data_IF_583712613749
#
_entry.id   IF_583712613749
#
_cell.length_a   1.000
_cell.length_b   1.000
_cell.length_c   1.000
_cell.angle_alpha   90.00
_cell.angle_beta   90.00
_cell.angle_gamma   90.00
#
_symmetry.space_group_name_H-M   'P 1'
#
loop_
_entity.id
_entity.type
_entity.pdbx_description
1 polymer ?
#
# COMPACT_ATOMS: atom_id res chain seq x y z
N UNK A 1 2.79 6.40 52.69
CA UNK A 1 1.64 6.01 52.16
C UNK A 1 2.04 6.09 50.65
N UNK A 2 2.47 4.64 50.42
CA UNK A 2 2.66 4.19 49.12
C UNK A 2 2.09 4.66 47.77
N UNK A 3 2.73 4.73 46.66
CA UNK A 3 2.16 5.03 45.23
C UNK A 3 2.31 4.10 44.39
N UNK A 4 2.00 3.27 44.37
CA UNK A 4 2.21 1.83 43.55
C UNK A 4 2.22 2.24 41.95
N UNK A 5 3.32 2.53 41.06
CA UNK A 5 3.46 2.55 40.36
C UNK A 5 3.16 1.49 39.20
N UNK A 6 1.64 1.44 38.23
CA UNK A 6 1.84 0.10 37.50
C UNK A 6 2.03 0.31 36.02
N UNK A 7 3.49 -0.26 36.03
CA UNK A 7 3.90 -0.02 34.89
C UNK A 7 3.08 -1.02 33.95
N UNK A 8 2.99 -0.92 32.38
CA UNK A 8 2.05 -1.48 31.49
C UNK A 8 3.20 -1.71 30.40
N UNK A 9 3.25 -3.19 30.86
CA UNK A 9 3.86 -4.02 29.93
C UNK A 9 3.28 -4.36 28.76
N UNK A 10 3.29 -3.73 27.98
CA UNK A 10 2.84 -3.79 25.98
C UNK A 10 3.29 -5.09 25.77
N UNK A 11 2.46 -6.50 25.30
CA UNK A 11 2.78 -7.12 25.26
C UNK A 11 3.49 -7.34 23.64
N UNK A 12 4.52 -7.44 23.53
CA UNK A 12 5.34 -7.67 22.33
C UNK A 12 5.48 -8.67 21.91
N UNK A 13 4.51 -9.07 20.61
CA UNK A 13 4.01 -10.46 19.87
C UNK A 13 5.11 -10.64 19.09
N UNK A 14 6.25 -11.42 19.79
CA UNK A 14 7.59 -11.91 18.88
C UNK A 14 6.88 -13.26 18.77
N UNK A 15 6.69 -13.71 18.34
CA UNK A 15 6.65 -15.30 17.38
C UNK A 15 8.04 -15.84 17.45
N UNK A 16 8.18 -16.78 18.15
CA UNK A 16 9.36 -17.42 18.61
C UNK A 16 9.06 -18.15 17.47
N UNK A 17 10.25 -18.16 16.67
CA UNK A 17 10.22 -19.69 15.64
C UNK A 17 10.65 -20.43 16.19
N UNK A 18 10.95 -22.25 16.27
CA UNK A 18 11.52 -23.07 16.90
C UNK A 18 12.56 -23.56 16.06
N UNK A 19 13.68 -23.44 16.83
CA UNK A 19 15.35 -24.16 16.23
C UNK A 19 15.14 -25.40 15.82
N UNK A 20 15.19 -25.34 14.61
CA UNK A 20 15.29 -27.09 13.92
C UNK A 20 16.14 -27.14 13.40
N UNK A 21 17.01 -28.67 13.44
CA UNK A 21 18.21 -28.74 13.72
C UNK A 21 18.13 -29.21 11.97
N UNK A 22 19.60 -28.56 11.39
CA UNK A 22 20.29 -29.86 10.52
C UNK A 22 19.87 -29.65 9.30
N UNK A 23 20.06 -29.01 8.18
CA UNK A 23 20.94 -29.26 6.79
C UNK A 23 20.83 -27.96 5.88
N UNK A 24 22.29 -27.66 5.66
CA UNK A 24 22.76 -26.64 5.33
C UNK A 24 22.28 -25.91 4.11
N UNK A 25 20.84 -25.35 4.37
CA UNK A 25 20.32 -24.30 3.70
C UNK A 25 20.63 -22.85 4.55
N UNK A 26 21.58 -21.88 3.56
CA UNK A 26 22.01 -20.60 4.31
C UNK A 26 21.01 -19.84 4.43
N UNK A 27 20.03 -20.00 5.65
CA UNK A 27 19.22 -19.12 5.73
C UNK A 27 19.58 -17.69 5.22
N UNK A 28 18.24 -16.81 4.18
CA UNK A 28 18.50 -16.08 3.89
C UNK A 28 18.12 -14.89 4.69
N UNK A 29 19.33 -13.35 4.86
CA UNK A 29 19.16 -12.72 5.56
C UNK A 29 17.75 -12.27 5.99
N UNK A 30 17.26 -11.44 6.93
CA UNK A 30 15.81 -10.96 6.99
C UNK A 30 15.64 -9.68 5.80
N UNK A 31 16.33 -9.38 5.38
CA UNK A 31 16.73 -8.31 4.29
C UNK A 31 16.37 -9.08 2.70
N UNK A 32 16.62 -9.99 2.34
CA UNK A 32 16.81 -11.20 1.86
C UNK A 32 15.37 -11.82 0.98
N UNK A 33 15.29 -12.38 2.55
CA UNK A 33 13.81 -12.72 2.66
C UNK A 33 12.77 -11.82 2.12
N UNK A 34 12.40 -10.67 2.63
CA UNK A 34 11.73 -9.69 2.95
C UNK A 34 11.71 -9.34 0.96
N UNK A 35 12.91 -8.83 0.49
CA UNK A 35 13.42 -7.84 -0.98
C UNK A 35 12.89 -9.15 -1.95
N UNK A 36 12.79 -10.55 -1.34
CA UNK A 36 12.22 -11.43 -2.69
C UNK A 36 10.67 -11.60 -2.86
N UNK A 37 10.16 -11.57 -1.24
CA UNK A 37 8.59 -11.37 -1.74
C UNK A 37 8.01 -9.92 -2.27
N UNK A 38 9.02 -9.06 -2.02
CA UNK A 38 8.33 -7.87 -2.52
C UNK A 38 8.83 -8.04 -4.01
N UNK A 39 9.86 -8.67 -4.32
CA UNK A 39 9.62 -8.76 -5.92
C UNK A 39 8.35 -9.92 -6.30
N UNK A 40 7.97 -10.43 -5.29
CA UNK A 40 6.99 -11.55 -5.58
C UNK A 40 5.65 -10.75 -6.04
N UNK A 41 5.11 -9.50 -4.75
CA UNK A 41 3.94 -8.92 -4.83
C UNK A 41 4.26 -7.84 -6.14
N UNK A 42 5.20 -7.54 -6.87
CA UNK A 42 5.88 -6.55 -7.72
C UNK A 42 5.42 -7.82 -8.74
N UNK A 43 5.52 -8.44 -9.38
CA UNK A 43 5.66 -9.80 -10.36
C UNK A 43 3.68 -10.07 -10.77
N UNK A 44 2.98 -10.07 -9.58
CA UNK A 44 1.88 -10.43 -9.55
C UNK A 44 0.94 -9.53 -9.59
N UNK A 45 1.67 -8.01 -9.40
CA UNK A 45 0.88 -6.73 -10.04
C UNK A 45 1.30 -6.82 -11.35
N UNK A 46 2.23 -6.79 -11.49
CA UNK A 46 2.73 -6.58 -13.43
C UNK A 46 2.31 -7.88 -14.25
N UNK A 47 1.91 -8.55 -13.79
CA UNK A 47 0.81 -9.63 -14.62
C UNK A 47 -0.37 -9.10 -14.89
N UNK A 48 -0.70 -8.58 -14.20
CA UNK A 48 -2.31 -7.81 -14.45
C UNK A 48 -1.84 -6.65 -15.50
N UNK A 49 -3.37 -6.45 -15.78
CA UNK A 49 -3.79 -5.22 -16.70
C UNK A 49 -2.72 -4.43 -16.71
N UNK A 50 -2.00 -3.69 -17.91
CA UNK A 50 -0.97 -2.79 -17.28
C UNK A 50 -1.64 -1.30 -17.55
N UNK A 51 -0.87 -0.33 -16.55
CA UNK A 51 -1.56 0.85 -16.30
C UNK A 51 -1.57 1.71 -17.82
N UNK A 52 -0.84 1.39 -18.48
CA UNK A 52 -1.00 2.47 -20.17
C UNK A 52 -2.11 1.41 -21.10
N UNK A 53 -3.12 0.94 -20.14
CA UNK A 53 -4.71 0.22 -21.00
C UNK A 53 -5.44 0.75 -20.18
N UNK A 54 -6.54 2.14 -20.71
CA UNK A 54 -7.31 2.89 -19.86
C UNK A 54 -8.59 1.93 -19.82
N UNK A 55 -8.87 1.95 -18.51
CA UNK A 55 -9.98 1.28 -18.18
C UNK A 55 -10.76 2.36 -17.50
N UNK A 56 -11.78 3.20 -17.73
CA UNK A 56 -12.16 4.35 -16.72
C UNK A 56 -13.58 3.30 -15.74
N UNK A 57 -13.18 3.16 -15.46
CA UNK A 57 -14.31 2.74 -14.08
C UNK A 57 -13.55 2.19 -12.55
N UNK A 58 -14.64 2.61 -11.98
CA UNK A 58 -14.55 3.01 -10.52
C UNK A 58 -14.85 1.72 -9.76
N UNK A 59 -16.29 1.10 -10.46
CA UNK A 59 -17.23 -0.01 -9.49
C UNK A 59 -16.05 -1.22 -8.71
N UNK A 60 -15.01 -1.70 -9.78
CA UNK A 60 -14.18 -2.66 -8.95
C UNK A 60 -13.35 -2.06 -8.01
N UNK A 61 -13.22 -1.11 -8.02
CA UNK A 61 -11.83 -0.76 -7.35
C UNK A 61 -13.23 -0.19 -5.50
N UNK A 62 -14.11 0.34 -5.82
CA UNK A 62 -15.09 0.58 -5.11
C UNK A 62 -15.58 -0.47 -4.14
N UNK A 63 -15.85 -1.77 -4.88
CA UNK A 63 -16.14 -3.19 -4.22
C UNK A 63 -14.75 -3.35 -3.24
N UNK A 64 -13.68 -3.43 -3.67
CA UNK A 64 -12.17 -3.75 -3.20
C UNK A 64 -11.93 -3.09 -2.32
N UNK A 65 -12.14 -1.65 -2.19
CA UNK A 65 -12.74 -1.25 -0.86
C UNK A 65 -13.36 -1.61 0.33
N UNK A 66 -14.62 -1.59 0.06
CA UNK A 66 -15.69 -1.71 0.48
C UNK A 66 -15.62 -3.09 1.08
N UNK A 67 -14.98 -4.02 0.64
CA UNK A 67 -14.35 -5.35 1.49
C UNK A 67 -13.52 -5.39 2.65
N UNK A 68 -12.71 -4.35 2.21
CA UNK A 68 -11.65 -4.22 2.62
C UNK A 68 -12.20 -3.00 3.79
N UNK A 69 -13.13 -2.82 3.99
CA UNK A 69 -13.32 -1.89 5.23
C UNK A 69 -13.70 -0.59 4.86
N UNK A 70 -13.44 -0.36 3.93
CA UNK A 70 -12.90 1.53 3.64
C UNK A 70 -11.78 2.29 3.97
N UNK A 71 -10.34 1.38 4.17
CA UNK A 71 -9.33 1.66 4.70
C UNK A 71 -9.21 3.34 4.22
N UNK A 72 -9.16 3.95 3.20
CA UNK A 72 -9.00 5.25 2.50
C UNK A 72 -9.84 5.91 3.37
N UNK A 73 -11.03 5.80 4.62
CA UNK A 73 -11.47 6.73 5.17
C UNK A 73 -10.95 6.87 6.48
N UNK A 74 -10.05 6.54 7.00
CA UNK A 74 -9.33 6.28 8.07
C UNK A 74 -8.36 7.79 8.48
N UNK A 75 -7.78 8.41 7.31
CA UNK A 75 -7.17 9.36 6.91
C UNK A 75 -6.90 10.60 6.30
N UNK A 76 -6.96 11.59 6.24
CA UNK A 76 -7.32 12.71 5.65
C UNK A 76 -6.53 12.53 4.31
N UNK A 77 -7.24 13.06 3.16
CA UNK A 77 -6.64 13.27 1.70
C UNK A 77 -6.63 14.28 0.94
N UNK A 78 -5.53 14.63 0.76
CA UNK A 78 -5.16 15.78 -0.35
C UNK A 78 -5.03 15.16 -1.82
N UNK A 79 -5.53 15.02 -2.15
CA UNK A 79 -5.83 14.94 -4.17
C UNK A 79 -5.28 15.55 -4.85
N UNK A 80 -4.38 15.26 -5.54
CA UNK A 80 -3.05 15.76 -6.30
C UNK A 80 -3.76 15.76 -7.84
N UNK A 81 -4.55 16.08 -8.42
CA UNK A 81 -4.46 16.22 -10.03
C UNK A 81 -3.62 16.80 -10.95
N UNK A 82 -3.67 17.13 -12.37
CA UNK A 82 -2.92 17.77 -13.33
C UNK A 82 -2.05 17.41 -14.05
N UNK A 83 -2.20 18.21 -15.32
CA UNK A 83 -1.35 17.60 -16.63
C UNK A 83 0.14 17.36 -16.49
N UNK A 84 0.71 18.10 -15.83
CA UNK A 84 2.31 18.18 -15.50
C UNK A 84 2.54 18.71 -13.75
N UNK A 85 3.48 18.54 -13.70
CA UNK A 85 3.98 18.37 -12.33
C UNK A 85 3.08 18.14 -10.62
N UNK A 86 2.40 16.92 -11.06
CA UNK A 86 1.87 16.59 -10.03
C UNK A 86 3.10 15.69 -9.00
N UNK A 87 3.53 15.09 -9.39
CA UNK A 87 5.01 14.43 -8.22
C UNK A 87 5.45 15.03 -8.14
N UNK A 88 5.76 16.50 -8.28
CA UNK A 88 6.77 17.90 -7.87
C UNK A 88 5.67 18.30 -6.60
N UNK A 89 4.45 18.56 -6.84
CA UNK A 89 3.50 18.97 -6.10
C UNK A 89 3.47 18.25 -5.02
N UNK A 90 2.83 16.68 -5.06
CA UNK A 90 2.62 15.76 -4.30
C UNK A 90 4.00 16.03 -3.22
N UNK A 91 5.10 16.18 -3.61
CA UNK A 91 6.06 15.92 -2.88
C UNK A 91 6.72 17.41 -2.20
N UNK A 92 6.03 18.44 -2.80
CA UNK A 92 6.27 19.70 -1.94
C UNK A 92 5.23 19.76 -0.87
N UNK A 93 3.98 19.01 -0.94
CA UNK A 93 2.61 19.27 0.10
C UNK A 93 3.43 18.17 1.10
N UNK A 94 3.69 16.98 1.10
CA UNK A 94 3.99 16.32 1.86
C UNK A 94 5.45 16.64 2.63
N UNK A 95 5.91 17.51 2.31
CA UNK A 95 7.08 17.63 2.80
C UNK A 95 7.00 19.21 3.83
N UNK A 96 5.97 19.75 3.43
CA UNK A 96 5.59 21.10 3.72
C UNK A 96 4.44 20.27 5.13
N UNK A 97 3.84 19.21 5.18
CA UNK A 97 3.04 18.71 5.56
C UNK A 97 3.80 18.31 7.38
N UNK A 98 5.18 17.69 6.94
CA UNK A 98 5.98 16.88 8.05
C UNK A 98 6.53 17.96 8.23
N UNK A 99 7.19 19.11 7.90
CA UNK A 99 7.96 20.15 8.94
C UNK A 99 6.45 20.76 9.83
N UNK A 100 5.07 20.68 9.45
CA UNK A 100 4.10 21.20 10.78
C UNK A 100 4.05 20.20 11.53
N UNK A 101 4.61 18.69 11.99
CA UNK A 101 5.07 17.72 12.76
C UNK A 101 3.66 16.68 12.53
N UNK A 102 3.21 16.97 11.26
CA UNK A 102 2.02 15.49 10.82
C UNK A 102 2.64 14.70 10.74
N UNK A 103 2.43 13.32 10.56
CA UNK A 103 3.05 12.01 10.26
C UNK A 103 1.97 11.88 8.58
N UNK A 104 3.04 11.75 7.30
CA UNK A 104 2.29 11.79 6.44
C UNK A 104 2.72 10.29 5.58
N UNK A 105 1.57 10.19 4.77
CA UNK A 105 1.46 9.28 3.55
C UNK A 105 1.58 9.70 2.05
N UNK A 106 2.49 9.21 1.26
CA UNK A 106 2.70 9.94 0.11
C UNK A 106 2.36 9.32 -1.16
N UNK A 107 1.71 8.97 -2.12
CA UNK A 107 1.22 8.22 -3.58
C UNK A 107 1.54 9.02 -4.27
N UNK A 108 2.71 8.29 -5.12
CA UNK A 108 3.00 8.80 -6.32
C UNK A 108 3.00 7.74 -7.92
N UNK A 109 2.96 8.10 -8.94
CA UNK A 109 3.56 7.43 -10.30
C UNK A 109 3.81 8.34 -11.18
N UNK A 110 4.67 7.12 -12.24
CA UNK A 110 5.39 6.06 -11.67
C UNK A 110 6.21 5.97 -10.77
N UNK A 111 6.78 4.54 -10.53
CA UNK A 111 7.95 4.30 -10.06
C UNK A 111 9.46 4.06 -10.83
N UNK A 112 10.36 4.85 -10.35
CA UNK A 112 11.82 4.23 -11.27
C UNK A 112 12.54 3.13 -11.51
N UNK A 113 12.63 2.60 -9.87
CA UNK A 113 13.35 1.45 -10.02
C UNK A 113 12.82 0.39 -9.05
N UNK A 114 12.10 0.48 -8.06
CA UNK A 114 11.25 -0.60 -7.19
C UNK A 114 9.83 0.19 -6.73
N UNK A 115 8.70 -0.71 -6.84
CA UNK A 115 7.42 -0.48 -6.64
C UNK A 115 6.91 0.34 -4.73
N UNK A 116 7.86 0.06 -3.99
CA UNK A 116 7.74 0.78 -3.18
C UNK A 116 8.36 2.56 -3.35
N UNK A 117 8.49 3.18 -4.47
CA UNK A 117 8.92 4.37 -4.31
C UNK A 117 7.41 5.09 -4.36
N UNK A 118 6.69 4.06 -5.53
CA UNK A 118 4.75 5.17 -5.36
C UNK A 118 4.10 5.02 -3.63
N UNK A 119 4.69 4.63 -2.89
CA UNK A 119 4.24 4.48 -1.37
C UNK A 119 5.44 4.93 -0.35
N UNK A 120 5.41 6.14 0.22
CA UNK A 120 5.94 6.61 1.03
C UNK A 120 5.71 7.28 2.22
N UNK A 121 5.92 7.25 3.55
CA UNK A 121 5.94 7.38 5.03
C UNK A 121 6.90 7.84 5.45
N UNK A 122 6.20 9.28 5.80
CA UNK A 122 7.05 10.69 5.83
C UNK A 122 8.22 10.27 5.37
N UNK A 123 8.21 10.79 4.05
CA UNK A 123 9.37 11.09 2.76
C UNK A 123 10.36 9.63 2.80
N UNK A 124 9.98 8.58 2.95
CA UNK A 124 10.92 7.07 2.83
C UNK A 124 10.15 5.90 2.29
N UNK A 125 10.37 5.78 1.45
CA UNK A 125 9.56 4.39 1.19
C UNK A 125 9.54 3.70 1.74
N UNK A 126 8.28 3.04 1.76
CA UNK A 126 7.66 2.11 2.41
C UNK A 126 8.72 0.44 2.37
N UNK A 127 8.85 0.21 3.75
CA UNK A 127 9.82 -1.42 3.51
C UNK A 127 9.21 -2.42 2.34
N UNK A 128 9.98 -2.98 2.45
CA UNK A 128 9.62 -4.38 1.79
C UNK A 128 8.70 -5.10 2.58
N UNK A 129 8.58 -5.45 3.78
CA UNK A 129 8.15 -5.94 4.83
C UNK A 129 6.50 -5.20 5.08
N UNK A 130 6.44 -4.28 5.13
CA UNK A 130 4.98 -3.58 5.15
C UNK A 130 4.43 -3.45 4.08
N UNK A 131 5.09 -3.46 2.56
CA UNK A 131 4.37 -4.00 1.78
C UNK A 131 3.63 -5.20 0.86
N UNK A 132 4.57 -6.08 2.07
CA UNK A 132 4.40 -7.77 1.36
C UNK A 132 3.36 -7.82 2.78
N UNK A 133 3.44 -7.36 3.99
CA UNK A 133 1.94 -7.70 5.05
C UNK A 133 0.98 -6.83 4.49
N UNK A 134 0.89 -5.88 3.87
CA UNK A 134 -0.59 -5.10 3.03
C UNK A 134 -0.89 -6.30 2.01
N UNK A 135 0.31 -6.69 1.02
CA UNK A 135 -0.36 -7.60 0.27
C UNK A 135 -1.06 -9.00 0.78
N UNK A 136 -0.64 -9.25 1.74
CA UNK A 136 -1.21 -10.74 2.24
C UNK A 136 -2.70 -10.34 2.70
N UNK A 137 -2.82 -9.12 3.18
CA UNK A 137 -4.57 -8.48 3.77
C UNK A 137 -5.28 -8.63 2.52
N UNK A 138 -4.74 -7.78 1.68
CA UNK A 138 -5.26 -7.47 0.67
C UNK A 138 -5.57 -8.83 -0.90
N UNK A 139 -4.69 -9.41 -0.88
CA UNK A 139 -4.67 -10.62 -1.83
C UNK A 139 -5.92 -11.42 -2.16
N UNK A 140 -6.38 -11.85 -0.92
CA UNK A 140 -7.58 -12.69 -1.08
C UNK A 140 -8.93 -12.38 -1.02
N UNK A 141 -8.98 -10.81 -1.31
CA UNK A 141 -10.08 -9.85 -0.86
C UNK A 141 -10.35 -9.56 -2.84
N UNK A 142 -9.01 -9.55 -3.54
CA UNK A 142 -8.06 -8.99 -5.37
C UNK A 142 -8.82 -10.49 -5.75
N UNK A 143 -8.61 -11.69 -5.11
CA UNK A 143 -9.20 -13.04 -5.70
C UNK A 143 -10.66 -13.14 -6.07
N UNK A 144 -11.65 -12.25 -4.66
CA UNK A 144 -12.91 -12.67 -4.31
C UNK A 144 -13.22 -11.67 -5.69
N UNK A 145 -12.87 -10.11 -5.71
CA UNK A 145 -13.00 -9.61 -6.58
C UNK A 145 -12.95 -10.07 -7.82
N UNK A 146 -12.19 -10.05 -9.03
CA UNK A 146 -11.43 -10.81 -9.72
C UNK A 146 -12.73 -12.06 -9.83
N UNK A 147 -13.16 -12.93 -9.28
CA UNK A 147 -14.17 -13.84 -9.60
C UNK A 147 -15.38 -13.33 -9.90
N UNK A 148 -15.93 -12.16 -9.08
CA UNK A 148 -17.24 -11.56 -9.25
C UNK A 148 -17.07 -11.01 -10.60
N UNK A 149 -15.98 -10.22 -11.15
CA UNK A 149 -15.71 -9.72 -12.26
C UNK A 149 -15.71 -10.83 -13.48
N UNK A 150 -15.26 -11.90 -13.15
CA UNK A 150 -15.22 -12.68 -14.35
C UNK A 150 -16.57 -13.68 -14.56
N UNK A 151 -17.36 -13.65 -13.04
CA UNK A 151 -18.90 -14.30 -13.64
C UNK A 151 -19.59 -13.25 -14.16
N UNK A 152 -19.55 -11.85 -14.33
CA UNK A 152 -20.10 -10.42 -15.16
C UNK A 152 -19.24 -10.31 -16.43
N UNK A 153 -18.83 -11.30 -16.89
CA UNK A 153 -18.16 -11.48 -18.57
C UNK A 153 -17.10 -10.26 -18.14
N UNK A 154 -16.93 -9.24 -16.95
CA UNK A 154 -15.94 -8.61 -17.14
C UNK A 154 -14.39 -8.73 -16.59
N UNK A 155 -13.54 -7.97 -17.41
CA UNK A 155 -11.57 -8.23 -17.29
C UNK A 155 -11.36 -7.88 -15.71
N UNK A 156 -10.54 -8.40 -15.20
CA UNK A 156 -10.26 -8.43 -13.86
C UNK A 156 -9.65 -7.60 -13.15
N UNK A 157 -9.40 -7.03 -12.51
CA UNK A 157 -8.89 -5.20 -11.97
C UNK A 157 -7.60 -5.63 -12.55
N UNK A 158 -7.32 -3.95 -12.88
CA UNK A 158 -5.73 -4.12 -13.48
C UNK A 158 -4.86 -3.28 -12.16
N UNK A 159 -3.52 -3.45 -13.04
CA UNK A 159 -2.42 -3.13 -12.00
C UNK A 159 -2.22 -1.82 -11.19
N UNK A 160 -3.32 -0.71 -11.97
CA UNK A 160 -3.53 0.30 -11.14
C UNK A 160 -4.46 0.14 -9.98
N UNK A 161 -5.65 -0.28 -10.64
CA UNK A 161 -6.91 -0.29 -9.39
C UNK A 161 -6.45 -1.21 -8.03
N UNK A 162 -5.74 -2.43 -8.49
CA UNK A 162 -5.24 -2.98 -7.14
C UNK A 162 -3.81 -2.78 -6.92
N UNK A 163 -2.81 -1.80 -7.01
CA UNK A 163 -1.84 -0.62 -6.68
C UNK A 163 -2.55 0.32 -5.48
N UNK A 164 -3.78 1.46 -6.09
CA UNK A 164 -4.34 2.48 -5.22
C UNK A 164 -4.84 1.64 -4.31
N UNK A 165 -5.54 0.42 -3.96
CA UNK A 165 -5.93 -0.23 -2.92
C UNK A 165 -5.17 -0.71 -1.79
N UNK A 166 -3.42 -1.53 -2.48
CA UNK A 166 -2.25 -1.66 -1.31
C UNK A 166 -2.00 -0.31 -1.15
N UNK A 167 -1.98 0.34 -1.91
CA UNK A 167 -1.73 1.52 -1.11
C UNK A 167 -2.41 2.01 0.13
N UNK A 168 -3.83 2.11 -0.53
CA UNK A 168 -5.01 2.52 0.95
C UNK A 168 -4.79 1.74 2.36
N UNK A 169 -4.42 0.84 1.85
CA UNK A 169 -4.15 -0.24 2.99
C UNK A 169 -2.87 -0.19 3.66
N UNK A 170 -1.86 -0.16 3.25
CA UNK A 170 -0.57 0.56 3.67
C UNK A 170 -0.34 1.95 4.56
N UNK A 171 -1.33 2.69 4.34
CA UNK A 171 -1.96 3.95 4.91
C UNK A 171 -2.21 3.67 5.73
N UNK A 172 -3.42 2.72 5.78
CA UNK A 172 -4.37 2.64 7.17
C UNK A 172 -3.30 1.84 8.27
N UNK A 173 -2.27 0.90 8.27
CA UNK A 173 -1.60 0.09 8.92
C UNK A 173 -0.87 1.14 9.64
N UNK A 174 -0.05 1.83 8.85
CA UNK A 174 1.25 2.55 9.40
C UNK A 174 0.26 4.10 9.51
N UNK A 175 -0.54 4.13 10.58
CA UNK A 175 -1.50 5.26 10.95
C UNK A 175 -0.90 6.89 11.09
N UNK A 176 -1.09 7.00 9.50
CA UNK A 176 -0.62 8.51 9.22
C UNK A 176 -1.84 9.27 9.02
N UNK A 177 -1.18 10.36 9.47
CA UNK A 177 -2.56 11.92 9.68
C UNK A 177 -2.89 12.37 8.43
N UNK A 178 -2.57 12.68 7.81
CA UNK A 178 -2.61 13.19 6.13
C UNK A 178 -1.95 12.17 5.01
N UNK A 179 -2.46 11.58 4.00
CA UNK A 179 -2.33 10.65 2.54
C UNK A 179 -2.26 12.10 1.65
N UNK A 180 -0.72 12.42 0.72
CA UNK A 180 -0.89 13.35 -0.59
C UNK A 180 -0.97 11.86 -1.84
N UNK A 181 -2.02 12.15 -1.69
CA UNK A 181 -2.46 11.17 -3.60
C UNK A 181 -2.19 11.97 -4.50
N UNK A 182 -1.52 11.25 -5.16
CA UNK A 182 -1.14 11.42 -6.66
C UNK A 182 -2.26 10.94 -7.58
N UNK A 183 -3.15 11.49 -8.71
CA UNK A 183 -4.01 10.90 -9.46
C UNK A 183 -3.39 10.18 -10.21
N UNK A 184 -3.35 9.10 -10.35
CA UNK A 184 -2.52 8.36 -12.59
C UNK A 184 -2.83 8.83 -13.71
N UNK A 185 -4.40 9.23 -13.64
CA UNK A 185 -4.63 9.70 -15.16
C UNK A 185 -6.35 9.87 -14.91
N UNK A 186 -6.19 10.87 -15.68
CA UNK A 186 -7.16 11.99 -15.39
C UNK A 186 -7.90 12.81 -14.28
N UNK A 187 -8.94 12.19 -13.59
CA UNK A 187 -9.43 12.87 -12.19
C UNK A 187 -10.54 11.85 -12.08
N UNK A 188 -11.60 12.27 -12.52
CA UNK A 188 -13.43 11.38 -12.32
C UNK A 188 -13.54 10.12 -12.40
N UNK A 189 -12.46 9.48 -13.12
CA UNK A 189 -12.84 7.70 -13.33
C UNK A 189 -11.43 7.05 -12.92
N UNK A 190 -9.91 7.62 -12.44
CA UNK A 190 -9.10 7.30 -11.91
C UNK A 190 -9.32 6.37 -10.70
N UNK A 191 -8.47 5.56 -10.44
CA UNK A 191 -9.16 4.19 -9.03
C UNK A 191 -8.02 4.99 -7.53
N UNK A 192 -7.76 6.35 -8.16
CA UNK A 192 -7.50 6.89 -6.83
C UNK A 192 -8.80 7.55 -6.27
N UNK A 193 -9.91 7.78 -6.76
CA UNK A 193 -10.92 9.07 -6.51
C UNK A 193 -12.07 8.16 -5.41
#
# INVERSE_FOLDING_TARGET
>A
RDGEQLDAEQPSCRRRWPAGSGFGEQALSEETYWAERAAGVEAALLARVPENKIRPRLDPTRRLVELLGDPQKIYRIIHVTGTNGKTSTTRFIERLLREHGLRTGRFTSPHLVKLNERLSIDGEPVSDEALVAAWEDIAPIVEIVDAELAAADEGPLTFFEVLAVLGFAVFADAPVDVLVLEVGMGGEWDSTN
#
